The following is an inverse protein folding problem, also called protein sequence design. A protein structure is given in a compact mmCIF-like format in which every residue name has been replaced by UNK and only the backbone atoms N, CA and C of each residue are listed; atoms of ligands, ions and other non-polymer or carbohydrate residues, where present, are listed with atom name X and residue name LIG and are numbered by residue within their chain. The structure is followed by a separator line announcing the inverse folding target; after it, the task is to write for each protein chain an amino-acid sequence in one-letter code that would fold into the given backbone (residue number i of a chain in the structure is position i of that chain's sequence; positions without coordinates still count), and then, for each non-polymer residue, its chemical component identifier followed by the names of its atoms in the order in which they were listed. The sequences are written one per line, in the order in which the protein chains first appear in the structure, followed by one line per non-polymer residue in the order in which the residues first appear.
data_IF_211233037039
#
_entry.id   IF_211233037039
#
_cell.length_a   1.000
_cell.length_b   1.000
_cell.length_c   1.000
_cell.angle_alpha   90.00
_cell.angle_beta   90.00
_cell.angle_gamma   90.00
#
_symmetry.space_group_name_H-M   'P 1'
#
loop_
_entity.id
_entity.type
_entity.pdbx_description
1 polymer ?
#
# COMPACT_ATOMS: atom_id res chain seq x y z
N UNK A 1 -15.74 5.43 21.00
CA UNK A 1 -14.81 4.77 20.92
C UNK A 1 -12.86 5.55 21.36
N UNK A 2 -12.49 5.09 22.56
CA UNK A 2 -11.03 6.31 23.04
C UNK A 2 -10.18 5.59 22.12
N UNK A 3 -9.93 6.40 20.94
CA UNK A 3 -8.23 5.98 19.89
C UNK A 3 -7.11 6.14 21.50
N UNK A 4 -6.69 5.07 21.01
CA UNK A 4 -5.58 5.15 21.97
C UNK A 4 -4.00 6.17 21.39
N UNK A 5 -3.36 6.83 22.33
CA UNK A 5 -2.27 7.70 21.89
C UNK A 5 -1.70 6.95 21.30
N UNK A 6 -0.56 5.73 21.31
CA UNK A 6 0.04 4.73 20.18
C UNK A 6 -0.82 4.80 18.97
N UNK A 7 -1.78 4.58 18.70
CA UNK A 7 -2.49 4.15 17.24
C UNK A 7 -2.42 6.10 16.46
N UNK A 8 -2.49 6.96 17.39
CA UNK A 8 -2.53 8.34 16.88
C UNK A 8 -0.96 8.62 16.43
N UNK A 9 -0.18 8.37 17.10
CA UNK A 9 1.26 8.32 17.29
C UNK A 9 1.98 7.43 15.99
N UNK A 10 1.12 6.16 16.01
CA UNK A 10 1.57 5.26 14.77
C UNK A 10 0.99 5.46 13.36
N UNK A 11 -0.32 6.28 13.00
CA UNK A 11 -0.72 6.67 11.74
C UNK A 11 -0.10 7.63 11.81
N UNK A 12 0.58 9.06 12.74
CA UNK A 12 1.68 10.06 12.38
C UNK A 12 2.75 9.44 11.47
N UNK A 13 3.32 8.85 12.05
CA UNK A 13 4.83 8.31 12.00
C UNK A 13 4.54 7.26 10.53
N UNK A 14 3.67 6.59 10.29
CA UNK A 14 3.49 6.18 9.21
C UNK A 14 3.33 6.72 7.83
N UNK A 15 1.98 7.64 8.04
CA UNK A 15 1.94 8.95 7.12
C UNK A 15 2.63 9.69 6.62
N UNK A 16 3.88 9.90 8.02
CA UNK A 16 5.12 10.73 7.56
C UNK A 16 6.54 10.01 6.71
N UNK A 17 6.07 8.98 7.09
CA UNK A 17 6.96 7.70 6.09
C UNK A 17 6.62 8.01 4.35
N UNK A 18 5.11 7.33 4.83
CA UNK A 18 4.42 7.72 3.32
C UNK A 18 4.52 9.02 2.19
N UNK A 19 4.55 10.00 2.76
CA UNK A 19 5.41 11.48 2.63
C UNK A 19 6.64 11.48 2.07
N UNK A 20 7.26 11.36 2.85
CA UNK A 20 8.89 11.30 2.45
C UNK A 20 9.22 10.23 0.82
N UNK A 21 8.64 9.03 1.21
CA UNK A 21 8.90 8.15 0.35
C UNK A 21 7.95 8.72 -1.03
N UNK A 22 6.89 9.49 -1.15
CA UNK A 22 5.89 10.19 -2.24
C UNK A 22 6.80 10.99 -2.83
N UNK A 23 7.71 11.88 -2.05
CA UNK A 23 8.05 13.00 -2.34
C UNK A 23 9.80 13.00 -2.83
N UNK A 24 10.04 12.36 -2.31
CA UNK A 24 12.03 11.12 -2.71
C UNK A 24 11.36 10.70 -3.74
N UNK A 25 12.78 10.15 -4.05
CA UNK A 25 13.80 9.10 -5.70
C UNK A 25 13.06 7.83 -4.37
N UNK A 26 13.28 7.83 -3.37
CA UNK A 26 13.52 6.78 -1.84
C UNK A 26 12.69 5.64 -2.56
N UNK A 27 11.47 6.13 -2.23
CA UNK A 27 9.98 5.61 -3.05
C UNK A 27 10.09 4.57 -3.62
N UNK A 28 11.43 4.98 -4.79
CA UNK A 28 11.04 3.86 -6.30
C UNK A 28 12.44 3.20 -6.09
N UNK A 29 12.48 2.06 -5.96
CA UNK A 29 13.96 0.84 -6.07
C UNK A 29 13.90 0.48 -7.55
N UNK A 30 15.15 0.41 -8.00
CA UNK A 30 15.62 -0.05 -9.22
C UNK A 30 15.65 -1.20 -9.39
N UNK A 31 14.90 -2.17 -10.07
CA UNK A 31 14.51 -3.71 -10.63
C UNK A 31 15.21 -3.82 -11.47
N UNK A 32 15.47 -5.20 -11.80
CA UNK A 32 15.81 -5.54 -13.09
C UNK A 32 14.45 -6.00 -13.83
N UNK A 33 13.72 -5.37 -14.35
CA UNK A 33 12.38 -5.62 -14.93
C UNK A 33 12.10 -4.42 -15.88
N UNK A 34 11.09 -4.70 -16.66
CA UNK A 34 10.74 -3.97 -18.08
C UNK A 34 10.51 -2.56 -17.59
N UNK A 35 9.94 -2.86 -16.34
CA UNK A 35 9.37 -1.48 -15.28
C UNK A 35 10.47 -0.94 -14.53
N UNK A 36 11.86 -1.23 -14.96
CA UNK A 36 12.99 -0.47 -14.44
C UNK A 36 12.97 0.19 -12.51
N UNK A 37 11.92 -0.07 -11.99
CA UNK A 37 11.16 0.66 -10.91
C UNK A 37 9.79 -0.20 -10.17
N UNK A 38 10.44 -0.18 -9.35
CA UNK A 38 9.36 -1.13 -8.39
C UNK A 38 8.52 0.37 -7.00
N UNK A 39 7.92 0.29 -6.61
CA UNK A 39 7.03 1.67 -5.71
C UNK A 39 7.08 0.57 -4.67
N UNK A 40 7.88 1.11 -3.58
CA UNK A 40 7.09 1.00 -2.37
C UNK A 40 6.92 2.30 -1.32
N UNK A 41 5.87 2.78 -1.82
CA UNK A 41 4.96 3.93 -1.23
C UNK A 41 4.34 3.45 -0.45
N UNK A 42 3.56 2.28 -0.81
CA UNK A 42 1.95 1.45 -0.43
C UNK A 42 2.48 0.99 1.09
N UNK A 43 3.87 0.27 1.16
CA UNK A 43 4.40 -0.34 2.58
C UNK A 43 3.94 0.27 3.67
N UNK A 44 4.41 1.31 3.91
CA UNK A 44 3.37 2.42 5.43
C UNK A 44 1.96 1.79 5.44
N UNK A 45 1.28 1.88 4.15
CA UNK A 45 -0.02 1.52 4.42
C UNK A 45 -0.29 0.15 5.00
N UNK A 46 0.11 -0.42 4.50
CA UNK A 46 0.45 -2.36 4.15
C UNK A 46 0.35 -2.43 5.82
N UNK A 47 1.89 -1.95 6.47
CA UNK A 47 2.10 -2.00 7.68
C UNK A 47 1.46 -1.57 8.47
N UNK A 48 0.55 0.14 8.25
CA UNK A 48 -0.53 0.21 9.45
C UNK A 48 -1.55 -0.70 9.62
N UNK A 49 -2.16 -1.23 8.66
CA UNK A 49 -3.56 -2.13 7.95
C UNK A 49 -2.75 -3.17 9.33
N UNK A 50 -1.94 -4.03 9.28
CA UNK A 50 -1.40 -4.88 9.88
C UNK A 50 -1.26 -4.59 11.32
N UNK A 51 -0.47 -3.39 11.72
CA UNK A 51 -0.25 -3.46 13.02
C UNK A 51 -1.75 -2.45 13.85
N UNK A 52 -2.16 -1.88 13.09
CA UNK A 52 -3.69 -0.85 14.38
C UNK A 52 -4.56 -1.37 13.05
N UNK A 53 -5.20 -2.15 12.55
CA UNK A 53 -6.07 -2.30 11.49
C UNK A 53 -6.51 -1.81 10.83
N UNK A 54 -8.02 -1.91 9.68
CA UNK A 54 -8.39 -1.09 8.52
C UNK A 54 -8.27 0.20 8.60
N UNK A 55 -8.98 0.68 9.52
CA UNK A 55 -8.97 2.49 9.52
C UNK A 55 -7.78 3.07 9.46
N UNK A 56 -6.49 2.14 10.04
CA UNK A 56 -5.26 3.34 10.35
C UNK A 56 -4.76 3.32 8.65
N UNK A 57 -4.85 1.83 8.46
CA UNK A 57 -4.15 1.31 7.11
C UNK A 57 -4.87 2.26 6.22
N UNK A 58 -6.30 2.90 6.15
CA UNK A 58 -7.12 3.68 4.93
C UNK A 58 -7.04 4.70 5.27
N UNK A 59 -6.62 5.40 6.50
CA UNK A 59 -6.12 6.76 6.70
C UNK A 59 -4.41 7.38 6.26
N UNK A 60 -4.07 6.10 6.38
CA UNK A 60 -2.45 6.31 5.84
C UNK A 60 -2.59 6.39 4.41
N UNK A 61 -3.39 5.36 3.59
CA UNK A 61 -3.41 5.05 2.25
C UNK A 61 -4.11 6.32 2.08
N UNK A 62 -5.28 7.51 2.38
CA UNK A 62 -5.51 8.86 1.84
C UNK A 62 -4.56 9.66 1.77
N UNK A 63 -3.72 9.63 3.04
CA UNK A 63 -2.74 10.28 2.83
C UNK A 63 -1.73 10.15 1.32
N UNK A 64 -1.37 8.96 1.62
CA UNK A 64 -0.43 8.30 0.30
C UNK A 64 -1.07 8.93 -0.89
N UNK A 65 -2.62 8.64 -1.12
CA UNK A 65 -2.88 8.78 -2.12
C UNK A 65 -3.08 10.47 -2.34
N UNK A 66 -3.14 11.34 -1.75
CA UNK A 66 -3.46 12.82 -2.03
C UNK A 66 -1.48 13.23 -2.30
N UNK A 67 -0.80 12.59 -1.29
CA UNK A 67 0.80 13.01 -1.80
C UNK A 67 0.83 12.42 -3.65
N UNK A 68 0.58 11.11 -3.86
CA UNK A 68 0.96 10.69 -5.13
C UNK A 68 0.25 11.48 -6.50
N UNK A 69 -1.76 12.47 -6.06
CA UNK A 69 -2.06 13.39 -6.76
C UNK A 69 -1.27 14.75 -6.71
N UNK A 70 -0.83 14.65 -5.68
CA UNK A 70 -0.17 16.28 -5.61
C UNK A 70 1.15 16.17 -6.20
N UNK A 71 2.39 14.98 -5.99
CA UNK A 71 3.42 15.36 -6.51
C UNK A 71 3.68 14.21 -8.13
N UNK A 72 2.98 13.84 -8.66
CA UNK A 72 2.84 13.08 -9.71
C UNK A 72 3.01 13.63 -11.04
N UNK A 73 3.71 13.28 -11.81
CA UNK A 73 3.93 13.65 -13.58
C UNK A 73 3.23 13.18 -13.92
N UNK A 74 2.31 11.74 -13.58
CA UNK A 74 1.57 10.96 -14.24
C UNK A 74 0.27 11.60 -15.04
N UNK A 75 -0.44 11.42 -16.18
CA UNK A 75 -1.53 12.08 -16.68
C UNK A 75 -2.78 11.04 -15.71
N UNK A 76 -2.12 9.79 -15.58
CA UNK A 76 -3.31 9.09 -14.78
C UNK A 76 -3.79 9.29 -13.29
N UNK A 77 -2.53 9.78 -12.75
CA UNK A 77 -2.74 10.23 -11.10
C UNK A 77 -3.55 11.33 -11.06
N UNK A 78 -3.15 12.33 -12.41
CA UNK A 78 -4.05 13.67 -12.33
C UNK A 78 -5.11 13.44 -11.95
N UNK A 79 -5.83 12.20 -12.60
CA UNK A 79 -7.71 12.33 -11.61
C UNK A 79 -7.43 11.92 -10.04
N UNK A 80 -8.05 12.59 -9.17
CA UNK A 80 -8.18 12.06 -7.58
C UNK A 80 -8.80 10.83 -7.56
N UNK A 81 -9.66 10.44 -8.15
CA UNK A 81 -10.09 9.09 -7.81
C UNK A 81 -9.47 7.97 -8.50
N UNK A 82 -8.61 7.53 -8.97
CA UNK A 82 -7.38 7.09 -9.88
C UNK A 82 -6.24 7.56 -8.72
N UNK A 83 -6.23 8.55 -8.38
CA UNK A 83 -5.10 8.65 -7.29
C UNK A 83 -5.45 8.10 -5.70
N UNK A 84 -6.25 8.30 -5.03
CA UNK A 84 -7.04 7.92 -3.77
C UNK A 84 -7.71 6.64 -3.73
N UNK A 85 -8.71 6.35 -4.23
CA UNK A 85 -9.50 5.02 -3.90
C UNK A 85 -8.69 4.07 -3.87
N UNK A 86 -7.77 3.35 -4.95
CA UNK A 86 -7.36 2.25 -4.79
C UNK A 86 -6.36 2.71 -3.39
N UNK A 87 -5.52 3.91 -3.18
CA UNK A 87 -4.78 3.43 -1.74
C UNK A 87 -5.02 3.53 -0.77
N UNK A 88 -6.62 3.90 -0.61
CA UNK A 88 -7.48 3.56 0.20
C UNK A 88 -7.95 1.78 0.40
N UNK A 89 -7.81 1.53 -0.55
CA UNK A 89 -8.19 -0.26 -0.50
C UNK A 89 -7.56 -0.71 -0.24
N UNK A 90 -6.01 -0.33 -0.34
CA UNK A 90 -4.51 -0.90 0.02
C UNK A 90 -4.71 -1.71 1.10
N UNK A 91 -5.06 -0.50 2.16
CA UNK A 91 -5.88 -0.43 3.91
C UNK A 91 -6.70 -1.44 4.21
N UNK A 92 -7.60 -1.72 3.22
CA UNK A 92 -9.13 -2.58 3.98
C UNK A 92 -8.08 -3.46 3.26
N UNK A 93 -7.88 -4.49 2.33
CA UNK A 93 -7.70 -5.37 1.45
C UNK A 93 -6.29 -5.96 2.47
N UNK A 94 -5.24 -5.54 2.10
CA UNK A 94 -4.04 -5.88 3.28
C UNK A 94 -4.93 -5.73 5.05
N UNK A 95 -5.24 -5.60 5.52
CA UNK A 95 -5.88 -5.87 6.69
C UNK A 95 -6.58 -7.00 6.84
N UNK A 96 -7.72 -7.15 5.38
CA UNK A 96 -8.49 -8.68 5.55
C UNK A 96 -7.23 -9.88 5.12
N UNK A 97 -6.15 -9.82 4.17
CA UNK A 97 -5.40 -10.51 3.28
C UNK A 97 -4.62 -10.94 5.15
N UNK A 98 -4.37 -10.32 5.90
CA UNK A 98 -3.65 -10.44 7.41
C UNK A 98 -4.65 -11.20 8.06
N UNK A 99 -5.68 -10.87 8.37
CA UNK A 99 -7.10 -11.43 9.03
C UNK A 99 -7.21 -12.39 8.88
N UNK A 100 -7.02 -13.18 7.38
CA UNK A 100 -7.86 -14.56 7.30
C UNK A 100 -5.94 -15.31 7.39
N UNK A 101 -4.84 -15.07 6.53
CA UNK A 101 -3.89 -15.84 6.26
C UNK A 101 -2.65 -15.53 8.03
N UNK A 102 -2.82 -14.49 8.67
CA UNK A 102 -1.48 -14.44 9.39
C UNK A 102 -0.45 -14.12 8.67
N UNK A 103 -0.67 -13.86 7.68
CA UNK A 103 0.95 -13.67 7.03
C UNK A 103 0.88 -12.00 6.53
N UNK A 104 2.48 -11.60 6.75
CA UNK A 104 2.27 -10.20 6.58
C UNK A 104 2.95 -10.86 5.11
N UNK A 105 3.43 -11.42 4.59
CA UNK A 105 3.84 -11.80 3.14
C UNK A 105 2.64 -11.79 2.13
N UNK A 106 1.56 -12.20 2.53
CA UNK A 106 0.42 -12.60 1.79
C UNK A 106 -0.69 -11.03 1.33
N UNK A 107 -0.54 -10.49 3.13
CA UNK A 107 -1.35 -9.26 3.05
C UNK A 107 -0.58 -7.61 1.98
N UNK A 108 0.77 -8.37 2.02
CA UNK A 108 1.76 -6.74 1.32
C UNK A 108 1.50 -7.55 -0.45
N UNK A 109 1.35 -8.65 -0.62
CA UNK A 109 1.10 -8.77 -2.02
C UNK A 109 -0.69 -8.84 -2.30
N UNK A 110 -1.37 -8.81 -1.34
CA UNK A 110 -3.32 -8.54 -1.68
C UNK A 110 -2.65 -6.92 -1.85
N UNK A 111 -2.16 -6.18 -1.07
CA UNK A 111 -1.92 -4.75 -1.02
C UNK A 111 -1.36 -4.19 -1.97
N UNK A 112 -0.09 -4.70 -2.53
CA UNK A 112 0.49 -4.23 -3.50
C UNK A 112 -0.28 -4.34 -5.26
N UNK A 113 -0.91 -5.78 -5.49
CA UNK A 113 -1.82 -6.03 -6.15
C UNK A 113 -3.08 -5.00 -5.78
N UNK A 114 -3.46 -4.78 -5.37
CA UNK A 114 -4.74 -4.02 -5.26
C UNK A 114 -4.36 -2.36 -4.95
N UNK A 115 -3.06 -2.09 -5.48
CA UNK A 115 -2.63 -0.68 -5.86
C UNK A 115 -3.01 -0.79 -7.23
N UNK A 116 -2.06 -1.60 -8.31
CA UNK A 116 -1.62 -1.79 -9.54
C UNK A 116 -2.78 -2.06 -10.30
N UNK A 117 -3.60 -3.14 -9.69
CA UNK A 117 -5.46 -3.36 -10.72
C UNK A 117 -5.66 -2.30 -10.58
N UNK A 118 -5.82 -1.64 -8.94
CA UNK A 118 -6.86 -0.70 -8.96
C UNK A 118 -6.76 0.29 -9.49
N UNK A 119 -5.87 1.27 -9.56
CA UNK A 119 -5.09 2.24 -10.57
C UNK A 119 -5.53 2.00 -11.70
N UNK A 120 -5.11 0.75 -12.43
CA UNK A 120 -4.98 0.23 -13.67
C UNK A 120 -6.78 -0.20 -14.52
N UNK A 121 -6.88 -0.58 -13.36
CA UNK A 121 -8.44 -0.59 -13.50
C UNK A 121 -9.47 0.17 -13.56
N UNK A 122 -9.53 1.39 -12.64
CA UNK A 122 -9.94 2.38 -12.93
C UNK A 122 -9.26 3.73 -14.32
N UNK A 123 -8.32 3.11 -14.57
CA UNK A 123 -7.22 4.09 -15.94
C UNK A 123 -8.19 3.22 -17.46
N UNK A 124 -8.84 1.95 -17.18
CA UNK A 124 -9.27 1.70 -18.20
C UNK A 124 -10.76 1.64 -18.05
N UNK A 125 -11.49 2.25 -16.95
CA UNK A 125 -12.91 2.03 -16.88
C UNK A 125 -12.82 3.96 -17.47
N UNK A 126 -11.98 4.70 -17.28
CA UNK A 126 -11.98 6.15 -17.25
C UNK A 126 -11.48 6.47 -18.84
N UNK A 127 -11.08 5.07 -19.74
CA UNK A 127 -10.90 5.34 -20.84
C UNK A 127 -9.55 5.83 -21.25
N UNK A 128 -8.90 6.05 -19.59
CA UNK A 128 -7.41 6.69 -20.14
C UNK A 128 -6.17 5.53 -20.66
N UNK A 129 -6.49 4.65 -20.44
CA UNK A 129 -5.40 3.32 -21.15
C UNK A 129 -6.47 2.10 -21.66
N UNK A 130 -5.53 1.98 -22.60
CA UNK A 130 -6.40 0.74 -23.51
C UNK A 130 -6.24 -0.65 -22.19
N UNK A 131 -7.12 -1.33 -22.76
CA UNK A 131 -7.39 -2.74 -21.72
C UNK A 131 -6.03 -3.70 -21.92
N UNK A 132 -5.45 -3.84 -22.74
CA UNK A 132 -4.57 -4.53 -23.23
C UNK A 132 -2.56 -3.95 -22.55
N UNK A 133 -2.85 -2.43 -22.88
CA UNK A 133 -1.49 -1.55 -22.22
C UNK A 133 -1.87 -2.00 -20.51
N UNK A 134 -2.69 -1.71 -19.96
CA UNK A 134 -3.06 -2.14 -18.42
C UNK A 134 -2.71 -3.18 -17.47
N UNK A 135 -2.97 -4.56 -18.70
CA UNK A 135 -2.71 -5.74 -18.67
C UNK A 135 -0.65 -5.79 -18.17
N UNK A 136 -0.39 -5.17 -19.42
CA UNK A 136 0.64 -5.23 -19.50
C UNK A 136 1.43 -4.72 -18.29
N UNK A 137 0.83 -3.64 -17.74
CA UNK A 137 1.51 -3.00 -16.51
C UNK A 137 1.72 -3.61 -15.02
N UNK A 138 -0.07 -4.94 -15.05
CA UNK A 138 0.03 -6.01 -14.09
C UNK A 138 1.30 -6.42 -14.15
N UNK A 139 1.36 -6.98 -15.31
CA UNK A 139 2.53 -8.37 -15.57
C UNK A 139 3.97 -7.70 -15.27
N UNK A 140 4.39 -6.50 -15.85
CA UNK A 140 5.37 -6.04 -15.79
C UNK A 140 5.84 -5.12 -14.53
N UNK A 141 4.84 -4.74 -13.81
CA UNK A 141 5.24 -4.21 -12.74
C UNK A 141 4.56 -4.46 -11.58
N UNK A 142 3.32 -4.68 -11.76
CA UNK A 142 2.81 -5.42 -10.38
C UNK A 142 3.18 -6.88 -9.64
N UNK A 143 3.50 -7.49 -10.53
CA UNK A 143 4.35 -8.49 -9.88
C UNK A 143 6.15 -8.48 -9.16
N UNK A 144 6.52 -7.84 -9.74
CA UNK A 144 8.06 -7.20 -8.74
C UNK A 144 7.86 -6.37 -8.04
N UNK A 145 6.82 -5.53 -7.89
CA UNK A 145 6.22 -4.34 -6.84
C UNK A 145 5.61 -5.19 -5.55
N UNK A 146 4.84 -6.68 -6.33
CA UNK A 146 4.24 -7.73 -4.94
C UNK A 146 5.63 -8.26 -4.78
N UNK A 147 6.35 -8.63 -5.12
CA UNK A 147 7.80 -9.52 -4.50
C UNK A 147 8.29 -8.73 -3.55
N UNK A 148 8.57 -7.30 -4.07
CA UNK A 148 9.64 -6.36 -3.00
C UNK A 148 8.55 -6.33 -2.02
N UNK A 149 7.30 -5.36 -2.08
CA UNK A 149 6.66 -5.43 -1.36
C UNK A 149 6.47 -6.27 0.19
N UNK A 150 6.05 -7.53 -0.45
CA UNK A 150 6.33 -8.40 0.41
C UNK A 150 7.45 -9.00 1.20
N UNK A 151 8.77 -8.64 0.65
CA UNK A 151 10.27 -8.91 1.23
C UNK A 151 9.76 -7.91 2.58
N UNK A 152 9.83 -6.37 2.07
CA UNK A 152 10.13 -5.31 2.89
C UNK A 152 8.89 -5.14 3.77
N UNK A 153 7.79 -5.68 3.98
CA UNK A 153 6.79 -5.55 4.71
C UNK A 153 6.95 -6.79 5.91
N UNK A 154 7.70 -8.40 5.39
CA UNK A 154 8.10 -9.13 6.23
C UNK A 154 9.01 -8.88 6.87
N UNK A 155 10.00 -8.27 6.64
CA UNK A 155 11.09 -7.90 7.68
C UNK A 155 10.87 -6.81 8.40
N UNK A 156 9.67 -5.55 8.18
CA UNK A 156 9.65 -4.39 8.55
C UNK A 156 8.64 -5.26 10.06
N UNK A 157 7.70 -5.61 9.56
CA UNK A 157 6.73 -5.97 10.11
C UNK A 157 6.91 -7.18 11.46
N UNK A 158 7.86 -7.97 11.32
CA UNK A 158 8.34 -9.03 12.48
C UNK A 158 8.77 -8.68 13.46
N UNK A 159 9.76 -8.00 13.22
CA UNK A 159 10.46 -7.27 14.88
C UNK A 159 9.16 -5.79 15.29
N UNK A 160 8.15 -5.52 14.83
CA UNK A 160 7.72 -4.23 15.12
C UNK A 160 6.09 -5.52 15.64
N UNK A 161 5.97 -6.37 15.57
CA UNK A 161 5.13 -7.49 16.10
C UNK A 161 5.41 -7.78 17.81
N UNK A 162 7.34 -8.09 17.61
CA UNK A 162 7.66 -8.71 19.09
C UNK A 162 7.78 -7.25 19.47
N UNK A 163 7.87 -6.23 19.45
CA UNK A 163 8.19 -5.02 20.25
C UNK A 163 6.81 -4.89 20.52
N UNK A 164 5.81 -4.53 20.05
CA UNK A 164 3.99 -4.29 20.66
C UNK A 164 3.10 -5.05 20.82
N UNK A 165 4.00 -6.35 21.27
CA UNK A 165 3.14 -7.35 21.96
C UNK A 165 1.90 -7.60 21.25
N UNK A 166 1.82 -7.93 20.38
CA UNK A 166 0.59 -7.77 19.35
C UNK A 166 0.77 -9.41 19.59
N UNK A 167 0.29 -9.66 20.43
CA UNK A 167 -0.72 -10.85 20.66
C UNK A 167 -1.75 -10.97 19.62
N UNK A 168 -1.54 -11.88 18.62
CA UNK A 168 -2.38 -12.82 17.78
C UNK A 168 -3.90 -12.29 17.86
N UNK A 169 -4.02 -11.35 16.88
CA UNK A 169 -5.71 -11.08 16.54
C UNK A 169 -6.06 -12.11 16.63
N UNK A 170 -6.32 -12.95 17.58
CA UNK A 170 -6.93 -15.09 18.12
C UNK A 170 -8.43 -14.04 18.66
N UNK A 171 -9.85 -13.92 18.01
CA UNK A 171 -10.73 -14.30 18.20
C UNK A 171 -11.46 -13.85 19.89
N UNK A 172 -11.64 -12.38 19.98
CA UNK A 172 -12.79 -12.54 21.29
C UNK A 172 -13.74 -12.91 20.10
N UNK A 173 -14.43 -14.35 20.68
CA UNK A 173 -15.90 -14.24 20.24
C UNK A 173 -16.92 -12.98 20.37
#
# INVERSE_FOLDING_TARGET
MQIKTRTITLTGMLAAISIVLGVTPLGLIPVPTVAGRATIMHIPVIVGAILEGPIVGMIVGFIFGLISFITTGSPLIKNPIIAIIPRILIGLFSYYGYKWTKSSIVAAIIGSLTNTIGVMGLAVLFRLTPMVAALGVVFTQGIPEAIVGAIITAVVVKPLKNIYGIKKISGSR
#
